data_IF_945121341777
#
_entry.id   IF_945121341777
#
_cell.length_a   1.000
_cell.length_b   1.000
_cell.length_c   1.000
_cell.angle_alpha   90.00
_cell.angle_beta   90.00
_cell.angle_gamma   90.00
#
_symmetry.space_group_name_H-M   'P 1'
#
loop_
_entity.id
_entity.type
_entity.pdbx_description
1 polymer ?
#
# COMPACT_ATOMS: atom_id res chain seq x y z
N UNK A 1 7.83 -15.09 -13.39
CA UNK A 1 7.76 -14.10 -12.93
C UNK A 1 7.79 -13.64 -14.75
N UNK A 2 9.05 -13.35 -15.11
CA UNK A 2 9.29 -12.54 -16.65
C UNK A 2 8.65 -13.01 -17.93
N UNK A 3 8.70 -14.73 -17.18
CA UNK A 3 7.89 -15.43 -18.26
C UNK A 3 6.88 -15.31 -18.85
N UNK A 4 5.99 -14.49 -17.29
CA UNK A 4 4.43 -15.14 -17.75
C UNK A 4 3.94 -13.31 -18.03
N UNK A 5 4.86 -12.58 -17.63
CA UNK A 5 4.71 -10.93 -17.76
C UNK A 5 4.97 -10.75 -19.23
N UNK A 6 5.96 -11.70 -19.64
CA UNK A 6 6.27 -11.83 -21.34
C UNK A 6 5.17 -11.84 -22.08
N UNK A 7 4.48 -13.91 -22.23
CA UNK A 7 3.23 -14.10 -22.03
C UNK A 7 2.10 -13.46 -22.67
N UNK A 8 1.73 -12.40 -21.51
CA UNK A 8 0.86 -11.81 -21.38
C UNK A 8 0.92 -10.43 -21.33
N UNK A 9 1.30 -9.72 -22.51
CA UNK A 9 1.69 -8.49 -22.73
C UNK A 9 0.74 -7.22 -22.55
N UNK A 10 -0.32 -8.00 -22.64
CA UNK A 10 -1.63 -6.63 -22.97
C UNK A 10 -2.01 -6.65 -21.12
N UNK A 11 -1.71 -7.42 -20.21
CA UNK A 11 -1.53 -7.51 -19.00
C UNK A 11 -0.99 -6.97 -18.01
N UNK A 12 0.16 -6.91 -18.50
CA UNK A 12 1.57 -5.91 -18.60
C UNK A 12 1.41 -4.77 -18.60
N UNK A 13 0.81 -4.32 -20.22
CA UNK A 13 0.56 -2.91 -20.41
C UNK A 13 -1.01 -2.29 -19.43
N UNK A 14 -1.36 -3.07 -19.19
CA UNK A 14 -2.83 -2.78 -18.10
C UNK A 14 -2.23 -2.14 -16.98
N UNK A 15 -1.64 -3.00 -16.48
CA UNK A 15 -1.06 -2.74 -15.34
C UNK A 15 -0.08 -1.97 -15.11
N UNK A 16 0.92 -2.05 -16.29
CA UNK A 16 1.80 -0.80 -16.14
C UNK A 16 1.13 0.97 -16.03
N UNK A 17 -0.33 0.92 -16.64
CA UNK A 17 -0.79 2.07 -17.02
C UNK A 17 -1.91 2.69 -15.81
N UNK A 18 -2.44 1.46 -15.39
CA UNK A 18 -2.99 1.51 -13.65
C UNK A 18 -1.56 2.08 -12.93
N UNK A 19 -1.07 1.46 -12.81
CA UNK A 19 -0.10 1.69 -11.98
C UNK A 19 1.14 3.28 -12.25
N UNK A 20 0.80 3.77 -13.53
CA UNK A 20 1.11 4.59 -13.79
C UNK A 20 0.52 5.77 -13.20
N UNK A 21 -1.08 6.00 -13.21
CA UNK A 21 -2.11 6.50 -13.45
C UNK A 21 -2.18 6.31 -11.43
N UNK A 22 -2.27 5.77 -10.64
CA UNK A 22 -1.77 5.47 -9.33
C UNK A 22 -1.02 6.13 -8.99
N UNK A 23 0.55 6.33 -9.77
CA UNK A 23 1.33 7.08 -8.55
C UNK A 23 1.50 8.53 -9.61
N UNK A 24 0.85 9.40 -10.73
CA UNK A 24 0.50 10.74 -11.02
C UNK A 24 -0.96 11.29 -9.84
N UNK A 25 -1.68 10.13 -9.24
CA UNK A 25 -2.54 10.67 -8.64
C UNK A 25 -1.88 10.81 -7.11
N UNK A 26 -1.19 9.97 -6.40
CA UNK A 26 -0.65 10.05 -5.16
C UNK A 26 0.40 11.54 -5.39
N UNK A 27 1.54 11.84 -6.86
CA UNK A 27 2.04 12.54 -6.74
C UNK A 27 1.18 14.06 -6.51
N UNK A 28 0.54 13.89 -7.92
CA UNK A 28 -0.90 15.26 -7.69
C UNK A 28 -0.89 15.54 -5.87
N UNK A 29 -1.20 15.16 -5.31
CA UNK A 29 -1.72 14.73 -3.79
C UNK A 29 -0.28 15.45 -2.79
N UNK A 30 0.58 14.84 -2.78
CA UNK A 30 1.77 14.80 -2.51
C UNK A 30 2.41 16.45 -2.78
N UNK A 31 2.18 17.25 -4.08
CA UNK A 31 2.43 18.30 -4.62
C UNK A 31 1.32 19.49 -4.76
N UNK A 32 0.19 18.83 -4.03
CA UNK A 32 -0.58 20.20 -3.89
C UNK A 32 -0.31 20.70 -2.99
N UNK A 33 -0.45 22.14 -3.19
CA UNK A 33 0.12 23.37 -1.90
C UNK A 33 -0.73 23.40 -0.72
N UNK A 34 0.01 22.82 0.53
CA UNK A 34 -1.20 22.84 1.47
C UNK A 34 -2.36 24.45 1.64
N UNK A 35 -3.25 24.36 1.59
CA UNK A 35 -4.20 25.26 1.83
C UNK A 35 -3.88 26.03 2.89
N UNK A 36 -3.16 27.29 2.89
CA UNK A 36 -2.90 27.86 3.98
C UNK A 36 -4.41 28.26 5.17
N UNK A 37 -3.88 27.39 6.09
CA UNK A 37 -5.24 28.22 7.19
C UNK A 37 -5.73 28.97 7.44
N UNK A 38 -6.58 30.29 7.06
CA UNK A 38 -6.38 31.28 7.49
C UNK A 38 -6.49 31.98 9.21
N UNK A 39 -5.27 32.58 9.86
CA UNK A 39 -5.06 32.87 11.15
C UNK A 39 -4.11 31.89 12.03
N UNK A 40 -3.32 32.68 12.40
CA UNK A 40 -2.58 32.06 13.40
C UNK A 40 -3.23 32.07 14.75
N UNK A 41 -4.12 32.86 14.90
CA UNK A 41 -4.32 33.21 16.07
C UNK A 41 -5.46 31.83 16.83
N UNK A 42 -5.92 31.19 16.20
CA UNK A 42 -6.63 29.82 16.90
C UNK A 42 -5.72 28.76 17.16
N UNK A 43 -4.83 28.89 18.24
CA UNK A 43 -3.97 28.00 18.67
C UNK A 43 -4.46 27.03 19.48
N UNK A 44 -5.78 26.52 18.60
CA UNK A 44 -7.04 25.47 19.10
C UNK A 44 -5.92 23.77 19.31
N UNK A 45 -6.51 23.48 20.53
CA UNK A 45 -6.19 21.61 20.26
C UNK A 45 -6.64 20.71 19.10
N UNK A 46 -7.30 21.67 18.73
CA UNK A 46 -7.28 20.69 17.28
C UNK A 46 -6.85 21.30 15.69
N UNK A 47 -6.36 22.29 16.37
CA UNK A 47 -4.78 22.35 14.89
C UNK A 47 -3.90 21.47 15.27
N UNK A 48 -3.41 21.07 16.30
CA UNK A 48 -2.48 20.05 16.57
C UNK A 48 -3.01 18.73 15.76
N UNK A 49 -4.05 18.47 16.41
CA UNK A 49 -4.68 16.92 15.72
C UNK A 49 -4.92 17.39 13.89
N UNK A 50 -5.12 18.42 13.66
CA UNK A 50 -4.95 18.10 11.99
C UNK A 50 -3.89 18.39 11.59
N UNK A 51 -2.50 18.63 11.88
CA UNK A 51 -1.38 18.79 11.87
C UNK A 51 -1.21 17.39 11.80
N UNK A 52 -1.26 16.75 13.19
CA UNK A 52 -0.60 15.30 12.95
C UNK A 52 -1.73 14.33 11.94
N UNK A 53 -2.73 14.35 11.70
CA UNK A 53 -3.50 14.01 10.59
C UNK A 53 -2.90 13.97 9.21
N UNK A 54 -2.65 15.87 8.99
CA UNK A 54 -1.80 16.17 7.08
C UNK A 54 -0.48 14.81 7.56
N UNK A 55 0.46 15.41 8.17
CA UNK A 55 1.64 14.33 8.47
C UNK A 55 1.05 12.91 8.29
N UNK A 56 0.52 12.08 8.95
CA UNK A 56 0.38 10.91 8.79
C UNK A 56 -0.18 10.57 7.30
N UNK A 57 -1.17 11.44 6.53
CA UNK A 57 -1.33 11.31 5.05
C UNK A 57 -0.04 11.45 4.47
N UNK A 58 0.99 12.47 4.40
CA UNK A 58 2.35 12.25 3.61
C UNK A 58 2.84 10.83 3.45
N UNK A 59 3.26 10.82 4.94
CA UNK A 59 3.77 9.43 4.91
C UNK A 59 3.23 7.98 4.28
N UNK A 60 1.62 8.33 4.49
CA UNK A 60 1.23 7.24 3.58
C UNK A 60 0.92 7.22 2.13
N UNK A 61 1.17 8.28 1.67
CA UNK A 61 1.51 8.72 0.07
C UNK A 61 2.60 8.56 -0.33
N UNK A 62 3.56 8.99 0.28
CA UNK A 62 4.75 8.68 0.08
C UNK A 62 5.54 7.30 0.12
N UNK A 63 4.90 5.90 0.55
CA UNK A 63 4.30 4.89 1.09
C UNK A 63 4.08 4.37 -0.37
N UNK A 64 2.72 4.70 -0.97
CA UNK A 64 2.15 4.48 -2.00
C UNK A 64 2.98 4.64 -3.06
N UNK A 65 3.52 5.91 -3.20
CA UNK A 65 4.35 6.46 -4.37
C UNK A 65 5.12 5.41 -4.80
N UNK A 66 5.99 5.45 -3.38
CA UNK A 66 7.80 4.20 -3.58
C UNK A 66 7.26 2.93 -3.96
N UNK A 67 6.13 2.06 -3.61
CA UNK A 67 5.37 0.74 -3.76
C UNK A 67 5.27 1.04 -5.81
N UNK A 68 4.47 2.28 -5.79
CA UNK A 68 4.26 2.11 -7.06
C UNK A 68 5.23 1.90 -8.06
N UNK A 69 6.35 3.02 -7.62
CA UNK A 69 7.06 3.01 -8.39
C UNK A 69 8.11 1.91 -8.52
N UNK A 70 8.38 0.95 -7.53
CA UNK A 70 8.88 -0.37 -7.37
C UNK A 70 8.40 -1.08 -8.63
N UNK A 71 6.78 -1.04 -8.22
CA UNK A 71 5.78 -1.92 -8.76
C UNK A 71 5.74 -1.79 -10.63
N UNK A 72 6.39 -0.57 -10.87
CA UNK A 72 6.11 -0.28 -12.12
C UNK A 72 7.44 -0.68 -12.55
N UNK A 73 9.51 -0.28 -12.09
CA UNK A 73 10.29 -0.49 -12.18
C UNK A 73 10.43 -2.70 -12.31
N UNK A 74 9.63 -3.42 -11.87
CA UNK A 74 9.57 -4.69 -12.54
C UNK A 74 8.54 -5.31 -13.38
N UNK A 75 7.33 -4.21 -13.59
CA UNK A 75 6.67 -4.49 -14.86
C UNK A 75 7.82 -4.38 -16.17
N UNK A 76 7.96 -2.76 -16.17
CA UNK A 76 8.51 -2.29 -17.51
C UNK A 76 9.76 -2.97 -17.46
N UNK A 77 10.80 -3.41 -16.83
CA UNK A 77 11.68 -4.33 -16.25
C UNK A 77 11.86 -5.14 -16.05
N UNK A 78 11.16 -6.40 -16.71
CA UNK A 78 11.16 -7.49 -15.58
C UNK A 78 12.18 -8.21 -16.15
N UNK A 79 13.49 -8.32 -17.29
CA UNK A 79 14.53 -8.95 -17.37
C UNK A 79 15.80 -8.01 -17.01
N UNK A 80 15.61 -6.64 -16.77
CA UNK A 80 16.77 -5.66 -16.44
C UNK A 80 16.84 -5.49 -15.16
N UNK A 81 15.58 -5.70 -14.37
CA UNK A 81 15.99 -5.61 -12.65
C UNK A 81 16.73 -6.48 -12.14
N UNK A 82 17.63 -6.35 -11.76
CA UNK A 82 18.64 -7.79 -10.97
C UNK A 82 17.51 -8.11 -9.58
N UNK A 83 17.22 -9.65 -9.43
CA UNK A 83 16.36 -9.53 -8.13
C UNK A 83 17.07 -9.21 -6.83
N UNK A 84 18.74 -9.44 -6.90
CA UNK A 84 19.06 -8.69 -5.65
C UNK A 84 18.74 -7.54 -5.18
N UNK A 85 18.71 -6.89 -6.52
CA UNK A 85 18.23 -5.15 -6.14
C UNK A 85 16.96 -5.02 -5.52
N UNK A 86 15.85 -5.65 -5.98
CA UNK A 86 14.66 -5.90 -5.76
C UNK A 86 14.63 -5.76 -4.45
N UNK A 87 15.36 -7.35 -3.94
CA UNK A 87 15.02 -8.04 -2.83
C UNK A 87 15.26 -6.66 -1.75
N UNK A 88 16.67 -5.85 -1.82
CA UNK A 88 17.31 -4.50 -1.37
C UNK A 88 15.86 -4.16 -0.72
N UNK A 89 16.04 -3.03 -2.25
CA UNK A 89 14.41 -2.15 -1.95
C UNK A 89 13.54 -2.74 -1.35
N UNK A 90 12.49 -3.84 -1.20
CA UNK A 90 11.58 -4.44 -1.00
C UNK A 90 11.80 -4.80 0.83
N UNK A 91 13.06 -5.02 0.97
CA UNK A 91 13.84 -5.44 2.43
C UNK A 91 14.23 -4.11 2.96
N UNK A 92 14.79 -2.98 2.66
CA UNK A 92 14.22 -1.65 3.05
C UNK A 92 13.25 -0.97 3.21
N UNK A 93 12.54 -1.09 2.50
CA UNK A 93 11.17 -0.80 2.45
C UNK A 93 10.38 -1.13 3.77
N UNK A 94 10.54 -2.47 3.82
CA UNK A 94 10.06 -3.32 5.32
C UNK A 94 10.38 -2.65 6.44
N UNK A 95 11.62 -2.78 6.06
CA UNK A 95 12.42 -1.77 7.73
C UNK A 95 11.88 -0.85 7.91
N UNK A 96 12.27 0.11 6.88
CA UNK A 96 11.61 1.37 7.20
C UNK A 96 10.36 1.65 7.83
N UNK A 97 9.44 1.21 7.10
CA UNK A 97 8.03 0.82 7.72
C UNK A 97 8.01 0.31 9.10
N UNK A 98 8.62 -0.89 9.23
CA UNK A 98 8.94 -1.27 10.68
C UNK A 98 9.65 -0.65 11.97
N UNK A 99 10.69 0.30 11.48
CA UNK A 99 11.01 1.11 12.20
C UNK A 99 10.00 2.18 12.05
N UNK A 100 9.30 2.99 11.51
CA UNK A 100 8.13 3.99 11.65
C UNK A 100 7.45 3.41 12.62
N UNK A 101 6.69 2.61 12.24
CA UNK A 101 5.75 1.58 13.32
C UNK A 101 6.30 1.59 14.53
N UNK A 102 8.02 1.24 15.16
CA UNK A 102 8.20 0.87 16.29
C UNK A 102 8.25 2.44 16.59
N UNK A 103 8.78 3.35 16.24
CA UNK A 103 9.21 4.65 16.98
C UNK A 103 7.88 5.17 16.77
N UNK A 104 6.83 5.62 16.38
CA UNK A 104 5.43 5.76 16.73
C UNK A 104 5.32 5.05 18.08
N UNK A 105 5.09 3.58 17.86
CA UNK A 105 4.82 2.88 19.22
C UNK A 105 5.37 3.48 20.47
N UNK A 106 6.74 3.86 20.37
CA UNK A 106 7.35 4.15 21.55
C UNK A 106 6.92 5.99 22.21
N UNK A 107 6.99 6.68 20.74
CA UNK A 107 6.62 7.95 20.99
C UNK A 107 4.77 7.81 22.15
N UNK A 108 3.95 6.86 21.52
CA UNK A 108 3.26 6.98 22.22
C UNK A 108 2.80 5.98 23.57
N UNK A 109 4.03 4.95 23.55
CA UNK A 109 4.46 5.11 25.08
C UNK A 109 4.80 5.98 25.70
N UNK A 110 5.79 6.14 25.65
CA UNK A 110 6.50 7.28 26.70
C UNK A 110 5.53 8.41 27.14
N UNK A 111 4.26 8.62 26.45
CA UNK A 111 3.21 9.49 26.76
C UNK A 111 2.30 9.24 27.49
N UNK A 112 2.40 8.10 27.91
CA UNK A 112 1.34 7.16 28.45
C UNK A 112 0.18 6.86 27.94
N UNK A 113 -0.04 6.84 26.13
CA UNK A 113 -1.09 6.65 25.41
C UNK A 113 -0.96 5.11 24.66
N UNK A 114 -2.20 4.81 24.18
CA UNK A 114 -2.41 3.54 23.26
C UNK A 114 -1.68 4.42 21.65
N UNK A 115 -0.98 3.54 21.26
CA UNK A 115 -0.96 3.66 19.75
C UNK A 115 -2.16 3.34 18.70
N UNK A 116 -3.08 4.61 18.46
CA UNK A 116 -3.39 4.98 17.37
C UNK A 116 -3.93 3.49 16.06
N UNK A 117 -4.86 3.13 16.42
CA UNK A 117 -5.30 2.05 15.24
C UNK A 117 -4.93 2.43 13.60
N UNK A 118 -5.47 3.49 13.56
CA UNK A 118 -5.41 4.35 12.62
C UNK A 118 -4.40 4.66 12.06
N UNK A 119 -3.08 4.80 12.40
CA UNK A 119 -1.83 5.04 12.34
C UNK A 119 -0.77 3.75 12.38
N UNK A 120 -1.17 2.75 13.07
CA UNK A 120 -0.98 1.18 12.90
C UNK A 120 -1.02 0.60 11.82
N UNK A 121 -2.43 0.61 11.66
CA UNK A 121 -2.60 -0.35 10.50
C UNK A 121 -2.11 0.13 9.37
N UNK A 122 -1.85 1.43 8.61
CA UNK A 122 -1.49 1.55 7.14
C UNK A 122 0.17 1.11 7.22
N UNK A 123 0.50 1.41 8.79
CA UNK A 123 2.47 0.86 8.34
C UNK A 123 2.24 -0.51 8.48
N UNK A 124 1.48 -1.09 9.19
CA UNK A 124 1.37 -2.57 9.17
C UNK A 124 0.75 -3.23 7.78
N UNK A 125 0.43 -2.25 7.06
CA UNK A 125 -0.31 -3.02 5.43
C UNK A 125 0.98 -2.72 4.48
N UNK A 126 1.47 -1.45 4.87
CA UNK A 126 2.64 -1.76 3.90
C UNK A 126 4.04 -2.73 4.36
N UNK A 127 4.23 -3.22 5.30
CA UNK A 127 4.90 -4.39 5.78
C UNK A 127 4.72 -5.79 5.00
N UNK A 128 3.31 -5.61 5.39
CA UNK A 128 2.80 -7.04 4.95
C UNK A 128 2.62 -7.32 3.11
N UNK A 129 2.41 -5.99 2.57
CA UNK A 129 2.80 -5.76 1.48
C UNK A 129 4.04 -6.06 0.81
N UNK A 130 5.24 -5.87 1.54
CA UNK A 130 6.42 -5.80 1.21
C UNK A 130 6.77 -7.08 1.36
N UNK A 131 6.25 -7.88 1.87
CA UNK A 131 6.43 -9.07 2.84
C UNK A 131 6.13 -9.93 1.69
N UNK A 132 4.83 -9.69 1.59
CA UNK A 132 4.06 -10.81 0.54
C UNK A 132 4.90 -10.64 -0.93
N UNK A 133 5.34 -9.39 -1.67
CA UNK A 133 6.45 -9.11 -2.78
C UNK A 133 8.12 -10.37 -2.45
N UNK A 134 8.51 -9.81 -1.26
CA UNK A 134 9.98 -10.88 -0.76
C UNK A 134 8.85 -11.64 -0.87
N UNK A 135 8.32 -13.03 -0.40
CA UNK A 135 7.91 -13.82 -0.23
C UNK A 135 7.54 -14.75 -1.81
N UNK A 136 7.10 -13.65 -2.76
CA UNK A 136 6.87 -14.26 -3.93
C UNK A 136 8.20 -14.25 -4.98
N UNK A 137 9.02 -13.24 -4.34
CA UNK A 137 10.25 -13.30 -4.81
C UNK A 137 11.43 -14.66 -4.56
N UNK A 138 11.19 -15.69 -3.17
CA UNK A 138 11.27 -16.13 -2.38
C UNK A 138 12.05 -17.48 -3.34
N UNK A 139 11.41 -17.69 -4.35
CA UNK A 139 12.10 -19.17 -5.33
C UNK A 139 13.21 -18.77 -6.44
N UNK A 140 13.68 -17.22 -6.45
CA UNK A 140 14.52 -17.22 -7.45
C UNK A 140 15.86 -16.99 -6.55
N UNK A 141 16.88 -18.21 -6.32
CA UNK A 141 18.31 -18.21 -6.70
C UNK A 141 19.33 -17.57 -7.29
N UNK A 142 20.23 -17.18 -7.41
CA UNK A 142 21.52 -16.82 -8.48
C UNK A 142 21.85 -17.66 -9.16
N UNK A 143 21.38 -19.51 -8.75
CA UNK A 143 22.17 -20.25 -9.13
C UNK A 143 21.23 -21.48 -9.92
N UNK A 144 19.85 -20.92 -10.27
CA UNK A 144 18.54 -21.22 -10.89
C UNK A 144 17.68 -21.11 -9.84
N UNK A 145 16.52 -22.29 -10.29
CA UNK A 145 15.21 -22.59 -9.53
C UNK A 145 15.07 -23.53 -8.77
N UNK A 146 15.35 -23.81 -7.61
CA UNK A 146 15.35 -24.15 -6.42
C UNK A 146 13.74 -23.64 -5.47
N UNK A 147 12.79 -24.49 -6.23
CA UNK A 147 11.58 -24.48 -5.59
C UNK A 147 10.79 -22.62 -5.24
N UNK A 148 9.81 -22.43 -6.07
CA UNK A 148 9.13 -21.14 -5.81
C UNK A 148 8.26 -21.82 -4.39
N UNK A 149 7.36 -19.97 -4.23
CA UNK A 149 7.10 -20.05 -2.86
C UNK A 149 5.95 -21.14 -3.11
N UNK A 150 5.69 -21.36 -1.71
CA UNK A 150 3.98 -22.15 -1.35
C UNK A 150 3.07 -21.65 -2.60
N UNK A 151 2.14 -23.02 -2.71
CA UNK A 151 1.25 -22.51 -3.78
C UNK A 151 0.25 -21.77 -2.71
N UNK A 152 0.10 -22.82 -1.87
CA UNK A 152 -1.52 -22.43 -0.40
C UNK A 152 -1.56 -21.04 -0.14
N UNK A 153 -0.17 -21.21 0.57
CA UNK A 153 0.26 -19.43 1.01
C UNK A 153 0.13 -18.38 0.15
N UNK A 154 0.75 -18.59 -1.07
CA UNK A 154 0.69 -16.98 -2.03
C UNK A 154 -1.06 -17.38 -2.65
N UNK A 155 -1.37 -18.61 -2.65
CA UNK A 155 -3.04 -18.05 -3.22
C UNK A 155 -3.85 -17.21 -2.13
N UNK A 156 -3.52 -18.07 -0.53
CA UNK A 156 -4.15 -17.24 0.38
C UNK A 156 -3.99 -15.88 0.61
N UNK A 157 -2.53 -15.61 0.00
CA UNK A 157 -2.07 -13.63 0.23
C UNK A 157 -2.73 -13.06 -0.80
N UNK A 158 -2.51 -14.12 -2.09
CA UNK A 158 -3.28 -12.98 -3.28
C UNK A 158 -5.01 -12.75 -2.65
N UNK A 159 -5.44 -13.78 -2.36
CA UNK A 159 -7.02 -14.01 -2.13
C UNK A 159 -7.19 -12.46 -1.31
N UNK A 160 -6.58 -12.32 0.35
CA UNK A 160 -6.27 -11.55 1.51
C UNK A 160 -6.35 -10.05 0.23
N UNK A 161 -5.20 -9.77 -0.86
CA UNK A 161 -5.03 -8.68 -1.45
C UNK A 161 -6.21 -8.35 -2.58
N UNK A 162 -6.78 -9.64 -3.19
CA UNK A 162 -7.92 -8.82 -4.54
C UNK A 162 -8.92 -8.41 -3.45
N UNK A 163 -9.53 -9.33 -2.04
CA UNK A 163 -10.53 -9.00 -1.40
C UNK A 163 -10.33 -7.74 -0.79
N UNK A 164 -9.38 -7.42 -0.47
CA UNK A 164 -9.41 -5.80 0.22
C UNK A 164 -9.49 -5.09 -0.80
N UNK A 165 -8.91 -5.34 -2.13
CA UNK A 165 -8.95 -4.21 -3.22
C UNK A 165 -10.24 -4.03 -3.44
N UNK A 166 -11.21 -4.98 -3.42
CA UNK A 166 -12.92 -5.15 -3.83
C UNK A 166 -13.56 -4.21 -3.05
N UNK A 167 -13.17 -4.57 -1.23
CA UNK A 167 -13.61 -4.07 -0.15
C UNK A 167 -13.16 -2.55 -0.31
N UNK A 168 -12.46 -2.40 -0.83
CA UNK A 168 -12.23 -0.47 -0.70
C UNK A 168 -12.68 -0.38 -2.02
N UNK A 169 -12.47 -0.97 -3.10
CA UNK A 169 -13.86 -0.07 -4.68
C UNK A 169 -14.91 -0.40 -4.35
N UNK A 170 -15.65 -1.05 -4.02
CA UNK A 170 -17.14 -1.46 -3.42
C UNK A 170 -17.49 0.09 -2.08
N UNK A 171 -16.70 0.18 -1.38
CA UNK A 171 -16.67 1.57 -0.16
C UNK A 171 -16.49 2.68 -0.82
N UNK A 172 -15.83 2.94 -1.91
CA UNK A 172 -15.35 4.12 -2.89
C UNK A 172 -16.69 4.31 -3.55
N UNK A 173 -16.94 3.02 -4.13
CA UNK A 173 -18.54 3.41 -5.44
C UNK A 173 -19.45 3.72 -4.32
N UNK A 174 -19.64 2.89 -3.26
CA UNK A 174 -21.42 2.86 -3.22
C UNK A 174 -21.39 4.07 -1.72
N UNK A 175 -20.12 4.88 -1.63
CA UNK A 175 -19.98 5.77 -0.40
C UNK A 175 -20.43 5.42 1.05
N UNK A 176 -20.24 3.45 1.07
CA UNK A 176 -20.32 3.30 2.08
C UNK A 176 -19.48 3.75 3.37
N UNK A 177 -18.19 4.39 3.25
CA UNK A 177 -17.52 4.54 3.84
C UNK A 177 -18.50 5.47 5.00
N UNK A 178 -19.20 6.07 4.54
CA UNK A 178 -20.05 7.05 5.33
C UNK A 178 -21.08 6.49 6.31
N UNK A 179 -21.30 5.20 6.08
CA UNK A 179 -22.27 4.33 7.13
C UNK A 179 -21.17 3.46 8.42
N UNK A 180 -21.36 4.32 9.10
CA UNK A 180 -20.95 3.53 10.16
C UNK A 180 -20.82 2.21 10.82
N UNK A 181 -20.19 1.43 10.04
CA UNK A 181 -20.43 -0.28 10.30
C UNK A 181 -19.94 -0.72 11.61
N UNK A 182 -20.96 -1.37 12.41
CA UNK A 182 -20.91 -1.81 13.61
C UNK A 182 -20.13 -3.39 13.48
N UNK A 183 -19.18 -3.95 14.85
CA UNK A 183 -18.94 -4.85 14.51
C UNK A 183 -17.66 -5.60 13.63
N UNK A 184 -17.13 -6.30 13.29
CA UNK A 184 -16.28 -7.29 12.61
C UNK A 184 -15.72 -6.41 11.19
N UNK A 185 -16.63 -5.85 10.52
CA UNK A 185 -16.58 -5.22 9.68
C UNK A 185 -16.06 -3.94 9.68
N UNK A 186 -15.83 -3.47 11.24
CA UNK A 186 -15.09 -2.12 11.43
C UNK A 186 -13.89 -2.34 11.64
N UNK A 187 -13.06 -3.71 11.75
CA UNK A 187 -11.75 -4.13 11.59
C UNK A 187 -11.40 -4.02 10.00
N UNK A 188 -12.74 -4.36 8.76
CA UNK A 188 -12.05 -4.91 7.59
C UNK A 188 -12.51 -3.14 7.27
N UNK A 189 -13.09 -2.60 7.51
CA UNK A 189 -13.25 -1.13 6.40
C UNK A 189 -12.91 0.16 7.62
N UNK A 190 -12.00 -0.32 8.47
CA UNK A 190 -10.69 0.28 8.97
C UNK A 190 -8.90 -0.38 8.47
N UNK A 191 -9.32 -1.45 8.12
CA UNK A 191 -7.75 -2.21 7.18
C UNK A 191 -7.81 -1.27 5.61
N UNK A 192 -8.52 -1.27 4.89
CA UNK A 192 -8.95 -0.50 4.14
C UNK A 192 -8.87 1.30 4.69
N UNK A 193 -8.60 1.53 5.69
CA UNK A 193 -8.61 2.50 6.72
C UNK A 193 -7.54 3.67 6.10
N UNK A 194 -6.38 3.43 5.97
CA UNK A 194 -5.23 4.01 4.59
C UNK A 194 -6.19 4.99 3.51
N UNK A 195 -7.33 4.18 3.15
CA UNK A 195 -8.07 5.03 2.35
C UNK A 195 -9.33 5.86 2.97
N UNK A 196 -9.54 5.26 3.66
CA UNK A 196 -10.98 5.93 4.95
C UNK A 196 -10.51 6.99 5.42
N UNK A 197 -9.36 7.06 5.75
CA UNK A 197 -8.38 8.12 6.74
C UNK A 197 -8.13 9.36 5.62
N UNK A 198 -7.82 8.66 4.64
CA UNK A 198 -7.32 9.62 3.29
C UNK A 198 -7.98 10.06 2.59
N UNK A 199 -9.23 9.58 2.11
CA UNK A 199 -10.17 10.01 1.26
C UNK A 199 -11.64 11.12 1.93
N UNK A 200 -11.23 11.33 3.34
CA UNK A 200 -12.62 11.69 3.96
C UNK A 200 -13.65 12.05 3.18
N UNK A 201 -14.95 12.47 2.78
CA UNK A 201 -16.35 12.10 3.01
C UNK A 201 -16.27 12.71 1.25
N UNK A 202 -15.51 12.71 0.26
CA UNK A 202 -15.57 13.19 -1.26
C UNK A 202 -14.57 12.72 -2.35
N UNK A 203 -13.77 11.88 -2.31
CA UNK A 203 -13.15 11.71 -3.02
C UNK A 203 -12.90 9.81 -3.60
N UNK A 204 -13.53 9.52 -4.81
CA UNK A 204 -12.79 7.98 -5.05
C UNK A 204 -12.29 7.84 -5.33
N UNK A 205 -11.32 8.79 -6.09
CA UNK A 205 -10.10 8.62 -6.32
C UNK A 205 -8.99 8.39 -5.35
N UNK A 206 -9.17 8.62 -4.17
CA UNK A 206 -8.05 8.38 -3.21
C UNK A 206 -8.04 7.12 -3.07
N UNK A 207 -8.94 6.13 -3.06
CA UNK A 207 -9.05 4.40 -3.13
C UNK A 207 -8.29 4.10 -4.52
N UNK A 208 -7.88 4.95 -5.59
CA UNK A 208 -6.99 3.88 -6.72
C UNK A 208 -5.60 3.82 -6.70
N UNK A 209 -4.77 4.25 -5.75
CA UNK A 209 -3.33 4.10 -5.51
C UNK A 209 -3.59 2.49 -4.96
N UNK A 210 -4.22 2.61 -3.72
CA UNK A 210 -4.43 1.59 -2.57
C UNK A 210 -5.07 -0.01 -3.85
N UNK A 211 -6.08 0.39 -4.39
CA UNK A 211 -6.63 -0.90 -5.19
C UNK A 211 -5.87 -1.47 -6.09
N UNK A 212 -4.87 -0.36 -6.71
CA UNK A 212 -3.66 -0.54 -7.65
C UNK A 212 -2.76 -1.64 -7.23
N UNK A 213 -2.37 -0.87 -5.70
CA UNK A 213 -1.19 -1.70 -5.66
C UNK A 213 -1.62 -3.54 -4.75
N UNK A 214 -2.76 -3.54 -4.45
CA UNK A 214 -3.53 -4.30 -3.69
C UNK A 214 -3.31 -5.70 -5.00
N UNK A 215 -3.98 -5.07 -6.05
CA UNK A 215 -4.32 -6.11 -7.44
C UNK A 215 -3.24 -6.18 -8.06
N UNK A 216 -2.13 -5.35 -8.41
CA UNK A 216 -0.56 -5.67 -8.38
C UNK A 216 0.14 -6.67 -7.62
N UNK A 217 -0.21 -6.58 -6.61
CA UNK A 217 0.42 -7.38 -5.27
C UNK A 217 0.12 -8.91 -5.49
N UNK A 218 -1.56 -8.98 -5.50
CA UNK A 218 -2.00 -10.56 -5.84
C UNK A 218 -1.69 -10.53 -7.33
N UNK A 219 -1.79 -10.19 -8.28
CA UNK A 219 -1.24 -10.34 -9.76
C UNK A 219 0.23 -11.00 -9.33
N UNK A 220 1.27 -10.42 -8.56
CA UNK A 220 2.30 -10.96 -8.84
C UNK A 220 2.34 -11.95 -7.76
N UNK A 221 1.99 -12.32 -6.79
CA UNK A 221 1.62 -13.75 -6.52
C UNK A 221 0.94 -14.61 -7.29
N UNK A 222 0.21 -14.29 -7.92
CA UNK A 222 -0.61 -15.74 -8.99
C UNK A 222 0.72 -15.87 -9.91
N UNK A 223 0.95 -14.49 -10.75
CA UNK A 223 2.13 -14.93 -11.65
C UNK A 223 3.47 -15.65 -11.59
N UNK A 224 3.61 -15.68 -9.93
CA UNK A 224 4.49 -17.27 -9.36
C UNK A 224 4.16 -17.87 -9.49
N UNK A 225 3.01 -18.72 -9.49
CA UNK A 225 2.12 -20.11 -9.06
C UNK A 225 2.13 -20.49 -10.36
N UNK A 226 1.66 -19.76 -11.71
CA UNK A 226 1.84 -20.26 -12.70
C UNK A 226 2.95 -20.61 -13.99
N UNK A 227 3.95 -20.69 -13.09
CA UNK A 227 4.76 -21.14 -13.86
C UNK A 227 5.06 -22.64 -14.10
#
# INVERSE_FOLDING_TARGET
VAEFVQEYAALRWAAVAAFVIAAVIVLARVTAPAVPSADPVDASPDSSAARDAAAGHAESDAAHLVMCLVMLGMLVFPSGASPHALRGVLTAMAVVFAGLLMLRAAEHATRGRALPIDRAVPLGYHIAAAAAMLYAMSGHTASGHAGGPAVGPALGLAALFLLDALLVAVAACTGWAHARPSGPLRLLARSGGCVAALTGPAKPWAAVPHVVMDAGTAYMLVAVIIR
#
